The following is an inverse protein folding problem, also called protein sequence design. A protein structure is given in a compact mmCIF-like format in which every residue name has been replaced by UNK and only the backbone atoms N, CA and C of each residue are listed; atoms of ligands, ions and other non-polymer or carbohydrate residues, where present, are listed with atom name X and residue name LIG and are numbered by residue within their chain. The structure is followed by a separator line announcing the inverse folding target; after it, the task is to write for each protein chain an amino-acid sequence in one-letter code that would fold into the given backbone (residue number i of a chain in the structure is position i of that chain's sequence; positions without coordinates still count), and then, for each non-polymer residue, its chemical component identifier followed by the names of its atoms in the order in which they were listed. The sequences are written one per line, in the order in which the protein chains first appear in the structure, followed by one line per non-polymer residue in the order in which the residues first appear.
data_IF_441784266043
#
_entry.id   IF_441784266043
#
_cell.length_a   1.000
_cell.length_b   1.000
_cell.length_c   1.000
_cell.angle_alpha   90.00
_cell.angle_beta   90.00
_cell.angle_gamma   90.00
#
_symmetry.space_group_name_H-M   'P 1'
#
loop_
_entity.id
_entity.type
_entity.pdbx_description
1 polymer ?
#
# COMPACT_ATOMS: atom_id res chain seq x y z
N UNK A 1 -2.45 4.09 15.42
CA UNK A 1 -1.88 5.04 16.44
C UNK A 1 -0.84 4.59 16.83
N UNK A 2 -0.23 3.22 17.58
CA UNK A 2 0.47 2.84 17.50
C UNK A 2 2.11 2.80 16.67
N UNK A 3 1.78 2.58 15.30
CA UNK A 3 2.69 2.64 14.64
C UNK A 3 3.44 4.06 14.57
N UNK A 4 2.66 4.91 14.72
CA UNK A 4 2.95 6.41 15.26
C UNK A 4 3.84 6.70 16.05
N UNK A 5 3.58 5.99 17.17
CA UNK A 5 4.00 6.44 18.46
C UNK A 5 5.39 5.59 18.44
N UNK A 6 5.63 4.25 17.45
CA UNK A 6 6.84 3.48 17.51
C UNK A 6 7.58 4.89 16.76
N UNK A 7 7.45 5.13 15.55
CA UNK A 7 8.38 5.97 14.52
C UNK A 7 8.96 7.28 15.56
N UNK A 8 7.79 7.92 15.91
CA UNK A 8 8.18 9.24 17.07
C UNK A 8 9.47 8.63 18.03
N UNK A 9 9.09 7.26 18.65
CA UNK A 9 10.29 6.93 20.05
C UNK A 9 11.26 6.61 19.09
N UNK A 10 11.33 5.94 17.81
CA UNK A 10 12.44 5.72 16.68
C UNK A 10 13.42 6.88 16.57
N UNK A 11 12.58 7.78 16.20
CA UNK A 11 13.11 9.54 16.19
C UNK A 11 13.98 10.20 17.12
N UNK A 12 12.89 9.62 18.40
CA UNK A 12 13.75 10.46 19.57
C UNK A 12 15.02 9.21 20.19
N UNK A 13 15.22 8.31 19.59
CA UNK A 13 16.29 7.40 20.10
C UNK A 13 17.60 7.72 19.07
N UNK A 14 17.21 8.29 17.57
CA UNK A 14 18.23 8.50 16.78
C UNK A 14 18.36 10.16 16.88
N UNK A 15 17.86 10.90 17.52
CA UNK A 15 18.11 11.88 18.17
C UNK A 15 19.06 12.42 19.34
N UNK A 16 19.33 11.00 19.88
CA UNK A 16 19.79 10.99 21.10
C UNK A 16 21.44 10.04 20.56
N UNK A 17 21.11 9.90 19.96
CA UNK A 17 22.38 9.03 19.35
C UNK A 17 22.00 7.59 19.23
N UNK A 18 21.15 7.06 19.74
CA UNK A 18 21.25 5.36 20.24
C UNK A 18 20.60 4.92 19.01
N UNK A 19 21.78 4.79 18.10
CA UNK A 19 20.89 4.28 16.91
C UNK A 19 20.91 2.75 16.71
N UNK A 20 21.29 1.80 17.59
CA UNK A 20 20.19 0.47 17.74
C UNK A 20 18.67 0.77 17.86
N UNK A 21 19.17 1.20 18.98
CA UNK A 21 17.85 1.23 19.60
C UNK A 21 16.59 2.16 18.85
N UNK A 22 17.31 2.78 18.20
CA UNK A 22 16.17 3.71 16.61
C UNK A 22 15.95 2.39 15.82
N UNK A 23 16.65 2.02 15.06
CA UNK A 23 16.71 0.57 14.15
C UNK A 23 16.12 -0.30 14.51
N UNK A 24 15.92 -0.81 16.09
CA UNK A 24 14.92 -1.79 16.57
C UNK A 24 13.24 -1.50 16.02
N UNK A 25 12.89 -0.06 16.41
CA UNK A 25 11.88 0.20 16.96
C UNK A 25 11.61 0.48 15.03
N UNK A 26 12.46 0.99 14.24
CA UNK A 26 11.80 0.80 12.95
C UNK A 26 11.49 -0.40 12.32
N UNK A 27 12.24 -1.64 12.82
CA UNK A 27 11.99 -2.93 12.51
C UNK A 27 10.60 -3.21 13.31
N UNK A 28 10.33 -2.48 14.34
CA UNK A 28 8.72 -3.00 14.98
C UNK A 28 7.78 -2.61 14.03
N UNK A 29 7.64 -0.96 13.90
CA UNK A 29 6.93 -0.47 12.96
C UNK A 29 6.48 -1.11 11.49
N UNK A 30 8.02 -2.06 10.98
CA UNK A 30 7.73 -2.91 9.81
C UNK A 30 6.72 -4.11 9.74
N UNK A 31 7.36 -4.74 11.35
CA UNK A 31 6.48 -6.10 11.64
C UNK A 31 4.84 -5.12 11.66
N UNK A 32 4.61 -4.23 12.47
CA UNK A 32 3.47 -4.11 12.77
C UNK A 32 2.78 -3.48 10.90
N UNK A 33 3.27 -2.72 10.81
CA UNK A 33 3.07 -3.17 9.01
C UNK A 33 2.70 -3.98 8.07
N UNK A 34 3.59 -5.11 8.74
CA UNK A 34 3.18 -6.61 7.59
C UNK A 34 1.46 -7.05 8.55
N UNK A 35 1.55 -7.21 9.68
CA UNK A 35 0.76 -7.43 10.44
C UNK A 35 -1.05 -6.58 10.08
N UNK A 36 -0.62 -5.31 9.89
CA UNK A 36 -1.93 -4.62 9.47
C UNK A 36 -2.02 -5.24 8.09
N UNK A 37 -1.46 -5.96 6.80
CA UNK A 37 -2.07 -6.10 5.79
C UNK A 37 -2.24 -8.13 5.96
N UNK A 38 -2.14 -8.56 7.18
CA UNK A 38 -2.48 -10.13 7.17
C UNK A 38 -3.93 -10.53 6.67
N UNK A 39 -4.46 -9.46 7.14
CA UNK A 39 -6.03 -9.58 6.83
C UNK A 39 -5.94 -9.08 5.13
N UNK A 40 -6.97 -9.92 4.18
CA UNK A 40 -7.17 -9.52 3.30
C UNK A 40 -8.16 -8.28 2.28
N UNK A 41 -8.55 -7.39 3.41
CA UNK A 41 -9.38 -6.73 3.20
C UNK A 41 -8.10 -5.95 2.29
N UNK A 42 -9.53 -4.90 1.50
CA UNK A 42 -8.75 -3.42 0.88
C UNK A 42 -8.53 -2.59 2.07
N UNK A 43 -9.01 -2.13 3.11
CA UNK A 43 -8.41 -1.29 4.06
C UNK A 43 -7.04 -1.47 5.10
N UNK A 44 -7.23 -2.78 4.93
CA UNK A 44 -5.86 -3.73 5.14
C UNK A 44 -4.59 -3.05 4.81
N UNK A 45 -5.05 -3.28 2.96
CA UNK A 45 -3.63 -3.24 2.35
C UNK A 45 -3.34 -1.62 2.05
N UNK A 46 -4.00 -0.72 2.49
CA UNK A 46 -4.15 0.57 2.68
C UNK A 46 -3.19 1.03 3.62
N UNK A 47 -3.78 0.51 4.91
CA UNK A 47 -3.15 0.95 5.95
C UNK A 47 -1.53 0.08 5.97
N UNK A 48 -1.17 -0.74 5.55
CA UNK A 48 -0.17 -1.32 5.50
C UNK A 48 0.89 -0.62 4.83
N UNK A 49 0.34 -0.34 3.67
CA UNK A 49 1.43 0.64 2.70
C UNK A 49 1.52 1.78 2.98
N UNK A 50 0.49 2.24 4.08
CA UNK A 50 0.72 3.63 4.94
C UNK A 50 2.09 3.50 5.43
N UNK A 51 1.32 2.61 6.89
CA UNK A 51 2.47 2.55 7.39
C UNK A 51 4.28 2.33 7.04
N UNK A 52 4.37 1.40 6.07
CA UNK A 52 5.45 0.90 5.87
C UNK A 52 6.51 1.92 4.76
N UNK A 53 5.74 2.42 4.28
CA UNK A 53 6.09 3.80 3.51
C UNK A 53 6.66 4.86 4.37
N UNK A 54 5.96 4.96 5.34
CA UNK A 54 6.70 6.37 6.67
C UNK A 54 7.77 5.60 7.63
N UNK A 55 7.64 4.21 7.61
CA UNK A 55 9.00 3.08 8.40
C UNK A 55 9.99 3.71 7.60
N UNK A 56 9.55 3.36 5.91
CA UNK A 56 10.92 3.54 4.84
C UNK A 56 11.40 4.95 5.24
N UNK A 57 10.57 5.89 5.12
CA UNK A 57 11.45 7.39 4.65
C UNK A 57 11.30 7.87 6.17
N UNK A 58 11.12 7.57 7.27
CA UNK A 58 12.30 7.67 8.62
C UNK A 58 13.43 7.09 8.72
N UNK A 59 13.38 5.65 8.43
CA UNK A 59 14.58 4.47 8.03
C UNK A 59 15.56 5.49 6.85
N UNK A 60 15.16 5.90 5.95
CA UNK A 60 16.23 6.85 4.47
C UNK A 60 16.73 7.83 5.26
N UNK A 61 15.85 8.26 6.31
CA UNK A 61 16.60 9.70 6.86
C UNK A 61 17.73 9.70 7.63
N UNK A 62 17.42 8.76 8.72
CA UNK A 62 18.27 8.33 9.27
C UNK A 62 19.74 7.35 8.79
N UNK A 63 19.77 6.47 7.77
CA UNK A 63 20.59 5.56 7.15
C UNK A 63 22.25 6.05 7.24
N UNK A 64 21.75 7.42 6.83
CA UNK A 64 23.48 8.06 6.21
C UNK A 64 24.08 8.14 7.91
N UNK A 65 23.47 7.93 9.19
CA UNK A 65 24.42 8.10 9.98
C UNK A 65 24.22 6.18 10.73
N UNK A 66 24.38 5.79 10.29
CA UNK A 66 24.65 3.96 10.24
C UNK A 66 25.90 3.42 9.77
N UNK A 67 26.56 2.90 10.18
CA UNK A 67 27.75 2.15 10.03
C UNK A 67 27.34 0.58 9.36
N UNK A 68 28.36 0.60 7.98
CA UNK A 68 28.23 -0.78 7.33
C UNK A 68 27.48 -2.10 7.70
N UNK A 69 27.83 -2.35 9.18
CA UNK A 69 27.35 -3.36 9.50
C UNK A 69 26.08 -3.21 10.15
N UNK A 70 25.69 -1.95 10.39
CA UNK A 70 24.30 -2.26 11.09
C UNK A 70 23.04 -1.78 9.73
N UNK A 71 23.20 -1.31 8.40
CA UNK A 71 22.90 -1.29 7.24
C UNK A 71 22.60 -2.90 6.70
N UNK A 72 23.83 -3.70 6.78
CA UNK A 72 23.52 -4.83 6.18
C UNK A 72 22.57 -5.92 7.38
N UNK A 73 22.64 -5.29 8.82
CA UNK A 73 21.84 -6.19 9.23
C UNK A 73 20.60 -5.98 8.82
N UNK A 74 20.20 -4.36 9.33
CA UNK A 74 18.61 -3.84 8.96
C UNK A 74 18.46 -4.37 7.57
N UNK A 75 19.30 -4.43 6.57
CA UNK A 75 18.67 -4.74 5.38
C UNK A 75 18.42 -6.50 5.23
N UNK A 76 19.32 -7.22 6.01
CA UNK A 76 19.38 -8.92 6.31
C UNK A 76 17.40 -8.55 7.01
N UNK A 77 17.56 -7.92 8.15
CA UNK A 77 15.81 -8.14 8.96
C UNK A 77 15.09 -7.89 7.99
N UNK A 78 15.05 -7.17 7.12
CA UNK A 78 13.78 -6.51 6.27
C UNK A 78 13.37 -7.65 5.16
N UNK A 79 14.64 -8.14 4.64
CA UNK A 79 14.58 -9.13 3.80
C UNK A 79 13.92 -10.94 4.36
N UNK A 80 13.74 -10.73 5.85
CA UNK A 80 13.20 -12.33 6.40
C UNK A 80 11.58 -11.48 6.50
N UNK A 81 11.30 -9.76 6.37
CA UNK A 81 9.73 -9.97 6.87
C UNK A 81 9.18 -10.47 5.59
N UNK A 82 7.71 -11.33 5.86
CA UNK A 82 6.62 -11.10 4.98
C UNK A 82 6.60 -10.37 3.72
N UNK A 83 6.30 -11.12 2.58
CA UNK A 83 6.04 -9.62 1.33
C UNK A 83 5.16 -9.11 1.87
N UNK A 84 4.52 -7.77 1.36
CA UNK A 84 3.51 -6.63 1.64
C UNK A 84 2.37 -7.52 0.56
N UNK A 85 1.22 -7.43 1.36
CA UNK A 85 0.12 -8.17 0.85
C UNK A 85 -0.15 -7.01 -0.46
N UNK A 86 -0.32 -8.12 -1.75
CA UNK A 86 -0.88 -7.19 -3.24
C UNK A 86 -2.18 -6.80 -2.99
N UNK A 87 -1.84 -5.24 -4.21
CA UNK A 87 -3.30 -4.67 -3.99
C UNK A 87 -3.78 -5.90 -4.93
N UNK A 88 -3.90 -6.30 -6.00
CA UNK A 88 -4.83 -7.44 -6.83
C UNK A 88 -5.52 -8.26 -5.53
N UNK A 89 -4.50 -8.98 -4.65
CA UNK A 89 -5.14 -10.05 -3.73
C UNK A 89 -6.06 -9.59 -3.14
N UNK A 90 -5.83 -7.83 -2.32
CA UNK A 90 -7.20 -7.18 -1.43
C UNK A 90 -8.07 -6.78 -2.64
N UNK A 91 -8.10 -6.49 -3.59
CA UNK A 91 -9.46 -6.17 -4.07
C UNK A 91 -10.07 -7.45 -4.50
N UNK A 92 -9.60 -8.46 -5.04
CA UNK A 92 -10.32 -9.69 -4.97
C UNK A 92 -10.76 -10.28 -3.79
N UNK A 93 -10.25 -10.36 -2.96
CA UNK A 93 -11.18 -10.70 -1.44
C UNK A 93 -12.20 -9.38 -0.73
N UNK A 94 -12.45 -8.37 -1.35
CA UNK A 94 -13.97 -7.50 -1.60
C UNK A 94 -14.84 -7.93 -1.76
N UNK A 95 -14.33 -8.70 -3.37
CA UNK A 95 -15.79 -8.89 -3.94
C UNK A 95 -16.02 -10.67 -3.27
N UNK A 96 -15.21 -11.13 -2.73
CA UNK A 96 -15.67 -12.43 -1.82
C UNK A 96 -16.73 -12.12 -0.67
N UNK A 97 -16.37 -10.92 -0.20
CA UNK A 97 -17.07 -10.74 1.22
C UNK A 97 -18.12 -10.20 0.55
N UNK A 98 -18.16 -9.25 -0.54
CA UNK A 98 -20.02 -8.51 -0.87
C UNK A 98 -20.49 -9.68 -1.57
N UNK A 99 -19.79 -11.13 -1.85
CA UNK A 99 -20.46 -11.93 -2.52
C UNK A 99 -21.23 -12.94 -1.32
N UNK A 100 -20.55 -13.24 -0.23
CA UNK A 100 -20.53 -13.88 1.10
C UNK A 100 -21.82 -13.19 1.61
N UNK A 101 -21.76 -11.34 1.80
CA UNK A 101 -22.62 -10.98 2.47
C UNK A 101 -24.15 -10.80 1.40
N UNK A 102 -24.33 -10.34 -0.01
CA UNK A 102 -25.33 -10.87 -0.47
C UNK A 102 -25.96 -11.94 -0.66
N UNK A 103 -25.29 -12.97 -0.31
CA UNK A 103 -25.50 -14.39 0.30
C UNK A 103 -26.79 -14.47 1.28
N UNK A 104 -26.15 -14.22 2.52
CA UNK A 104 -26.61 -13.76 3.70
C UNK A 104 -27.88 -12.80 3.72
N UNK A 105 -28.14 -11.82 3.13
CA UNK A 105 -28.91 -11.28 2.74
C UNK A 105 -30.48 -12.09 2.10
N UNK A 106 -29.84 -13.10 1.29
CA UNK A 106 -31.17 -13.62 0.26
C UNK A 106 -31.49 -14.93 1.33
N UNK A 107 -30.41 -15.03 2.38
CA UNK A 107 -31.24 -15.85 3.28
C UNK A 107 -31.70 -16.09 4.44
N UNK A 108 -31.62 -14.67 5.45
CA UNK A 108 -32.21 -13.76 6.04
C UNK A 108 -32.18 -12.64 5.88
N UNK A 109 -32.81 -11.70 5.04
CA UNK A 109 -32.63 -10.28 4.93
C UNK A 109 -32.58 -9.06 5.99
N UNK A 110 -33.59 -9.50 7.29
CA UNK A 110 -33.55 -9.01 8.51
C UNK A 110 -32.32 -8.93 9.19
N UNK A 111 -32.10 -10.11 9.52
CA UNK A 111 -30.87 -10.27 10.63
C UNK A 111 -29.30 -9.92 10.34
N UNK A 112 -29.27 -9.98 8.64
CA UNK A 112 -28.57 -9.81 8.05
C UNK A 112 -28.17 -8.60 8.11
N UNK A 113 -29.11 -7.86 7.35
CA UNK A 113 -29.12 -6.37 7.75
C UNK A 113 -28.53 -5.65 8.90
N UNK A 114 -29.63 -6.17 10.45
CA UNK A 114 -28.74 -5.94 11.83
C UNK A 114 -27.74 -5.82 11.84
N UNK A 115 -27.20 -7.75 11.66
CA UNK A 115 -25.78 -7.96 12.02
C UNK A 115 -24.47 -6.83 11.55
N UNK A 116 -25.10 -6.34 10.10
CA UNK A 116 -23.88 -5.46 9.19
C UNK A 116 -24.64 -4.40 10.09
N UNK A 117 -25.47 -3.18 10.88
CA UNK A 117 -25.51 -2.45 10.93
C UNK A 117 -26.29 -1.45 10.07
N UNK A 118 -26.66 -1.94 9.04
CA UNK A 118 -27.36 -1.25 7.76
C UNK A 118 -28.49 -0.85 8.33
N UNK A 119 -29.08 -1.53 9.60
CA UNK A 119 -30.65 -0.72 9.79
C UNK A 119 -30.52 0.56 10.06
N UNK A 120 -31.48 1.28 9.34
CA UNK A 120 -31.57 2.95 9.65
C UNK A 120 -32.14 2.68 11.46
N UNK A 121 -32.02 3.36 12.20
CA UNK A 121 -32.61 3.55 13.78
C UNK A 121 -33.64 4.08 13.38
N UNK A 122 -34.77 4.35 12.34
CA UNK A 122 -35.99 4.49 11.72
C UNK A 122 -36.24 4.04 10.31
N UNK A 123 -37.58 3.35 10.06
CA UNK A 123 -37.57 2.49 9.28
C UNK A 123 -38.11 2.93 7.23
N UNK A 124 -38.81 4.45 8.43
CA UNK A 124 -39.12 5.39 6.92
C UNK A 124 -38.26 6.08 6.28
N UNK A 125 -36.81 5.85 6.59
CA UNK A 125 -35.82 6.54 5.98
C UNK A 125 -34.74 5.40 5.56
N UNK A 126 -34.99 3.97 5.92
CA UNK A 126 -34.21 3.65 5.58
C UNK A 126 -33.91 2.87 3.68
N UNK A 127 -32.61 3.42 3.39
CA UNK A 127 -32.32 2.75 2.12
C UNK A 127 -32.29 1.47 1.44
N UNK A 128 -32.17 0.77 2.52
CA UNK A 128 -31.71 -0.56 2.38
C UNK A 128 -32.70 -1.30 2.73
N UNK A 129 -34.01 -0.81 2.88
CA UNK A 129 -35.21 -2.20 3.04
C UNK A 129 -35.60 -2.97 2.07
N UNK A 130 -35.24 -2.38 0.10
CA UNK A 130 -35.17 -3.04 -0.23
C UNK A 130 -34.05 -4.55 -1.09
N UNK A 131 -34.91 -5.08 -0.89
CA UNK A 131 -33.96 -6.17 -1.35
C UNK A 131 -33.30 -5.73 -2.96
N UNK A 132 -34.02 -5.75 -3.55
CA UNK A 132 -33.51 -5.52 -5.05
C UNK A 132 -32.64 -4.11 -5.09
N UNK A 133 -32.81 -3.60 -4.61
CA UNK A 133 -31.57 -2.01 -4.68
C UNK A 133 -30.54 -2.73 -4.12
N UNK A 134 -30.54 -3.51 -3.39
CA UNK A 134 -29.38 -4.13 -2.91
C UNK A 134 -28.36 -5.28 -3.78
N UNK A 135 -29.53 -5.80 -4.82
CA UNK A 135 -29.21 -6.61 -5.84
C UNK A 135 -28.48 -5.77 -6.84
N UNK A 136 -29.13 -4.70 -7.41
CA UNK A 136 -28.31 -4.02 -8.27
C UNK A 136 -27.59 -2.90 -7.80
N UNK A 137 -27.39 -3.20 -6.49
CA UNK A 137 -25.94 -1.95 -5.98
C UNK A 137 -24.65 -3.24 -6.10
N UNK A 138 -24.72 -4.48 -5.87
CA UNK A 138 -23.91 -5.92 -5.92
C UNK A 138 -23.46 -6.02 -7.41
N UNK A 139 -24.67 -6.29 -8.35
CA UNK A 139 -24.32 -6.35 -9.79
C UNK A 139 -23.42 -5.39 -10.28
N UNK A 140 -23.25 -4.10 -9.61
CA UNK A 140 -22.79 -2.68 -10.80
C UNK A 140 -21.44 -2.93 -9.63
N UNK A 141 -21.16 -3.73 -9.06
CA UNK A 141 -20.01 -3.32 -8.43
C UNK A 141 -19.37 -4.46 -8.89
N UNK A 142 -19.71 -5.99 -8.90
CA UNK A 142 -19.17 -7.00 -10.28
C UNK A 142 -18.83 -6.59 -10.92
N UNK A 143 -19.74 -5.67 -12.34
CA UNK A 143 -19.63 -4.73 -12.96
C UNK A 143 -17.88 -4.59 -13.41
N UNK A 144 -17.83 -3.02 -11.92
CA UNK A 144 -16.66 -2.61 -12.26
C UNK A 144 -15.51 -3.18 -11.66
N UNK A 145 -15.56 -3.83 -10.78
CA UNK A 145 -15.31 -5.08 -10.34
C UNK A 145 -14.05 -5.73 -11.07
N UNK A 146 -14.65 -6.53 -12.14
CA UNK A 146 -14.01 -6.73 -13.24
C UNK A 146 -13.17 -6.27 -14.27
N UNK A 147 -13.58 -5.04 -14.03
CA UNK A 147 -12.95 -3.66 -15.18
C UNK A 147 -11.74 -3.74 -14.30
N UNK A 148 -11.46 -3.30 -12.90
CA UNK A 148 -10.50 -3.10 -12.12
C UNK A 148 -9.52 -3.80 -11.90
N UNK A 149 -9.99 -4.97 -11.98
CA UNK A 149 -9.37 -6.60 -11.53
C UNK A 149 -8.26 -6.70 -12.92
N UNK A 150 -9.43 -6.27 -14.32
CA UNK A 150 -8.27 -6.28 -15.60
C UNK A 150 -7.20 -4.80 -15.73
N UNK A 151 -7.59 -3.87 -15.38
CA UNK A 151 -6.78 -2.86 -14.74
C UNK A 151 -5.72 -2.69 -14.15
N UNK A 152 -5.92 -4.08 -12.93
CA UNK A 152 -4.36 -4.28 -11.64
C UNK A 152 -3.36 -5.39 -12.26
N UNK A 153 -4.43 -5.96 -13.25
CA UNK A 153 -3.58 -7.14 -13.83
C UNK A 153 -2.17 -6.69 -15.18
N UNK A 154 -2.23 -5.70 -15.55
CA UNK A 154 -1.55 -4.10 -16.40
C UNK A 154 -0.38 -4.56 -15.46
N UNK A 155 0.91 -3.77 -16.26
CA UNK A 155 1.57 -3.42 -15.32
C UNK A 155 2.40 -1.72 -16.06
N UNK A 156 3.29 -1.11 -15.07
CA UNK A 156 4.30 0.01 -16.21
C UNK A 156 3.04 1.36 -16.22
N UNK A 157 3.54 1.39 -17.26
CA UNK A 157 2.30 2.81 -18.02
C UNK A 157 1.49 2.39 -18.16
N UNK A 158 1.16 1.01 -19.05
CA UNK A 158 -0.24 0.80 -19.20
C UNK A 158 -1.28 0.66 -18.24
N UNK A 159 -0.66 0.26 -17.13
CA UNK A 159 -1.51 0.08 -15.82
C UNK A 159 -1.99 1.51 -15.55
N UNK A 160 -1.11 2.70 -15.45
CA UNK A 160 -1.29 3.91 -14.81
C UNK A 160 -2.17 4.59 -16.04
N UNK A 161 -2.39 4.85 -17.07
CA UNK A 161 -3.33 4.58 -18.37
C UNK A 161 -4.36 4.06 -18.28
N UNK A 162 -4.39 3.32 -18.08
CA UNK A 162 -5.90 2.46 -17.03
C UNK A 162 -6.27 2.81 -16.31
N UNK A 163 -5.85 2.79 -15.41
CA UNK A 163 -6.21 3.71 -13.79
C UNK A 163 -6.77 4.66 -14.10
N UNK A 164 -6.21 5.83 -14.96
CA UNK A 164 -7.01 7.13 -15.10
C UNK A 164 -7.94 6.92 -15.92
N UNK A 165 -8.03 6.21 -17.42
CA UNK A 165 -9.19 6.00 -18.15
C UNK A 165 -10.49 5.09 -17.33
N UNK A 166 -9.77 4.59 -16.19
CA UNK A 166 -10.57 3.52 -15.23
C UNK A 166 -11.78 4.64 -14.28
N UNK A 167 -10.96 5.58 -13.58
CA UNK A 167 -11.19 6.68 -13.44
C UNK A 167 -12.51 7.27 -13.67
N UNK A 168 -11.77 8.41 -15.06
CA UNK A 168 -12.41 8.90 -16.08
C UNK A 168 -13.95 8.42 -16.31
N UNK A 169 -13.85 6.79 -16.81
CA UNK A 169 -15.21 6.41 -17.10
C UNK A 169 -15.96 6.61 -15.92
N UNK A 170 -15.64 6.28 -14.54
CA UNK A 170 -16.46 5.66 -13.65
C UNK A 170 -16.57 7.18 -13.01
N UNK A 171 -15.79 8.33 -13.11
CA UNK A 171 -16.57 9.68 -12.82
C UNK A 171 -17.56 10.34 -13.56
N UNK A 172 -17.59 9.76 -14.72
CA UNK A 172 -18.56 10.24 -15.94
C UNK A 172 -20.26 9.13 -15.79
N UNK A 173 -19.78 7.80 -15.13
CA UNK A 173 -20.61 6.81 -14.96
C UNK A 173 -21.45 7.47 -13.95
N UNK A 174 -20.52 8.22 -12.47
CA UNK A 174 -21.05 8.43 -11.41
C UNK A 174 -22.10 9.80 -11.30
N UNK A 175 -21.57 10.80 -12.44
CA UNK A 175 -22.39 11.99 -12.86
C UNK A 175 -23.63 11.68 -13.53
N UNK A 176 -23.09 10.86 -14.88
CA UNK A 176 -24.05 11.02 -15.86
C UNK A 176 -25.30 10.35 -15.38
N UNK A 177 -25.56 9.11 -14.79
CA UNK A 177 -26.32 8.41 -14.19
C UNK A 177 -27.09 8.65 -12.62
N UNK A 178 -27.46 10.07 -12.66
CA UNK A 178 -28.37 10.69 -11.54
C UNK A 178 -28.74 9.42 -10.41
N UNK A 179 -28.76 7.98 -11.23
CA UNK A 179 -29.14 7.08 -10.13
C UNK A 179 -28.57 6.13 -9.70
N UNK A 180 -26.55 6.37 -10.17
CA UNK A 180 -26.25 5.54 -9.72
C UNK A 180 -25.66 6.41 -8.45
N UNK A 181 -25.66 7.92 -8.14
CA UNK A 181 -25.64 8.30 -6.98
C UNK A 181 -26.19 7.73 -5.52
N UNK A 182 -26.91 6.37 -5.55
CA UNK A 182 -27.21 5.35 -4.68
C UNK A 182 -26.64 4.51 -4.53
N UNK A 183 -25.39 3.78 -5.15
CA UNK A 183 -24.63 2.93 -4.99
C UNK A 183 -23.45 3.57 -4.15
N UNK A 184 -23.48 3.00 -3.21
CA UNK A 184 -22.49 3.63 -1.88
C UNK A 184 -21.32 2.52 -2.31
N UNK A 185 -21.91 1.32 -2.46
CA UNK A 185 -20.29 0.60 -2.80
C UNK A 185 -19.33 0.90 -3.68
N UNK A 186 -20.08 0.66 -5.38
CA UNK A 186 -19.22 1.97 -5.86
C UNK A 186 -18.67 3.10 -5.60
N UNK A 187 -19.39 3.72 -5.17
CA UNK A 187 -18.84 5.44 -4.59
C UNK A 187 -17.81 5.11 -3.89
N UNK A 188 -17.63 4.39 -2.59
CA UNK A 188 -16.88 4.47 -1.67
C UNK A 188 -15.82 3.65 -2.45
N UNK A 189 -15.64 2.19 -3.00
CA UNK A 189 -14.93 1.32 -2.94
C UNK A 189 -13.70 2.15 -4.39
N UNK A 190 -14.28 2.66 -5.01
CA UNK A 190 -13.30 2.77 -6.44
C UNK A 190 -12.80 3.74 -7.07
N UNK A 191 -13.14 5.20 -6.17
CA UNK A 191 -12.25 6.41 -6.41
C UNK A 191 -11.15 6.13 -5.79
N UNK A 192 -10.67 5.19 -4.49
CA UNK A 192 -9.64 4.55 -3.79
C UNK A 192 -8.62 3.96 -4.80
N UNK A 193 -9.29 2.86 -5.96
CA UNK A 193 -8.43 2.14 -6.47
C UNK A 193 -7.10 2.74 -7.06
N UNK A 194 -7.29 4.09 -7.75
CA UNK A 194 -6.19 5.20 -8.09
C UNK A 194 -5.12 5.41 -6.74
N UNK A 195 -6.29 6.05 -5.81
CA UNK A 195 -5.35 6.16 -4.63
C UNK A 195 -4.62 5.16 -4.50
N UNK A 196 -4.99 3.72 -4.30
CA UNK A 196 -4.47 2.98 -3.75
C UNK A 196 -3.22 2.01 -4.60
N UNK A 197 -3.36 2.15 -5.91
CA UNK A 197 -2.04 1.94 -6.96
C UNK A 197 -1.15 3.17 -6.80
N UNK A 198 -1.62 4.41 -6.69
CA UNK A 198 -0.72 5.37 -6.02
C UNK A 198 0.42 4.44 -4.95
N UNK A 199 -0.93 4.32 -4.24
CA UNK A 199 0.07 4.04 -2.47
C UNK A 199 1.25 2.61 -2.94
N UNK A 200 0.41 1.57 -3.42
CA UNK A 200 1.38 0.70 -3.86
C UNK A 200 2.57 0.92 -4.43
N UNK A 201 2.78 1.96 -5.65
CA UNK A 201 3.71 2.53 -6.52
C UNK A 201 5.03 3.24 -5.64
N UNK A 202 4.03 3.89 -4.93
CA UNK A 202 4.71 4.65 -4.12
C UNK A 202 5.67 4.04 -2.97
N UNK A 203 5.33 3.01 -2.47
CA UNK A 203 5.59 2.41 -1.13
C UNK A 203 7.32 1.19 -2.01
N UNK A 204 6.72 0.74 -3.81
CA UNK A 204 7.75 -0.06 -4.07
C UNK A 204 8.83 0.91 -4.37
N UNK A 205 8.88 2.55 -4.98
CA UNK A 205 9.33 2.86 -5.23
C UNK A 205 10.07 3.71 -3.41
N UNK A 206 9.55 3.91 -2.65
CA UNK A 206 10.49 3.92 -1.47
C UNK A 206 11.42 2.68 -0.76
N UNK A 207 10.92 1.26 -0.76
CA UNK A 207 11.71 0.59 -0.50
C UNK A 207 13.01 0.31 -1.72
N UNK A 208 12.74 0.92 -2.89
CA UNK A 208 13.84 0.55 -4.06
C UNK A 208 14.82 1.78 -3.71
N UNK A 209 14.76 2.73 -3.00
CA UNK A 209 15.26 4.12 -2.54
C UNK A 209 16.15 3.37 -1.50
N UNK A 210 15.36 2.95 -0.26
CA UNK A 210 15.91 2.38 1.11
C UNK A 210 16.95 1.37 0.19
N UNK A 211 16.49 0.35 -0.25
CA UNK A 211 17.56 -0.90 -0.74
C UNK A 211 18.80 -0.30 -1.18
N UNK A 212 18.99 1.14 -1.86
CA UNK A 212 19.97 1.47 -2.50
C UNK A 212 20.95 2.46 -1.33
N UNK A 213 19.83 2.69 -0.81
CA UNK A 213 20.74 4.15 0.47
C UNK A 213 21.46 2.84 1.63
N UNK A 214 20.53 1.77 1.88
CA UNK A 214 21.11 0.67 2.25
C UNK A 214 22.61 -0.13 2.14
N UNK A 215 22.64 0.06 0.69
CA UNK A 215 23.97 -0.61 -0.10
C UNK A 215 24.84 -0.34 -0.18
N UNK A 216 24.61 1.66 -0.88
CA UNK A 216 25.40 2.20 -1.00
C UNK A 216 25.73 4.04 -0.14
N UNK A 217 25.10 3.90 0.83
CA UNK A 217 25.14 4.82 2.30
C UNK A 217 26.39 5.03 2.06
N UNK A 218 27.02 6.30 2.97
CA UNK A 218 28.44 6.54 3.21
C UNK A 218 29.01 5.60 4.19
N UNK A 219 30.44 5.24 3.70
CA UNK A 219 31.10 4.97 4.95
C UNK A 219 31.58 5.58 5.74
N UNK A 220 30.77 6.03 7.37
CA UNK A 220 31.54 6.47 8.56
C UNK A 220 32.66 6.13 8.50
N UNK A 221 34.07 6.60 7.76
CA UNK A 221 35.40 6.71 7.94
C UNK A 221 36.06 8.40 7.62
N UNK A 222 36.89 8.69 8.12
CA UNK A 222 37.69 9.89 7.22
C UNK A 222 37.54 10.57 6.06
N UNK A 223 36.51 10.11 4.95
CA UNK A 223 36.68 10.24 3.67
C UNK A 223 34.96 10.76 3.36
N UNK A 224 35.51 11.07 2.15
CA UNK A 224 33.82 12.32 1.80
C UNK A 224 32.96 11.85 1.75
N UNK A 225 31.46 12.47 2.40
CA UNK A 225 30.21 11.91 2.81
C UNK A 225 29.50 11.87 1.03
N UNK A 226 30.43 11.91 -0.05
CA UNK A 226 29.96 11.95 -1.69
C UNK A 226 29.06 11.06 -2.06
N UNK A 227 28.13 10.45 -1.82
CA UNK A 227 26.99 9.40 -2.27
C UNK A 227 27.28 9.45 -3.60
N UNK A 228 27.07 8.26 -4.65
CA UNK A 228 26.76 7.49 -6.23
C UNK A 228 25.56 8.02 -6.07
N UNK A 229 25.39 9.40 -7.61
CA UNK A 229 24.14 9.71 -8.55
C UNK A 229 23.22 8.36 -8.74
N UNK A 230 21.88 8.00 -8.73
CA UNK A 230 21.34 6.87 -8.92
C UNK A 230 19.94 7.65 -9.95
N UNK A 231 19.86 6.59 -11.03
CA UNK A 231 18.88 6.65 -11.53
C UNK A 231 17.44 5.59 -11.51
N UNK A 232 16.24 6.52 -10.66
CA UNK A 232 14.92 5.25 -10.89
C UNK A 232 14.43 5.12 -12.15
N UNK A 233 14.72 3.10 -12.11
CA UNK A 233 14.16 2.61 -13.53
C UNK A 233 13.31 1.87 -13.20
N UNK A 234 12.25 1.55 -13.90
CA UNK A 234 11.36 0.17 -13.64
C UNK A 234 11.47 -0.93 -14.69
N UNK A 235 11.84 -1.95 -14.24
CA UNK A 235 11.76 -3.43 -14.77
C UNK A 235 10.63 -4.69 -14.29
N UNK A 236 10.46 -5.63 -14.56
CA UNK A 236 9.73 -6.74 -14.90
C UNK A 236 9.06 -7.10 -13.40
N UNK A 237 9.31 -7.11 -12.49
CA UNK A 237 9.72 -7.22 -10.83
C UNK A 237 9.35 -5.53 -9.96
N UNK A 238 9.31 -4.41 -10.31
CA UNK A 238 9.20 -3.47 -9.67
C UNK A 238 10.17 -2.60 -9.68
N UNK A 239 10.11 -1.80 -9.47
CA UNK A 239 10.78 -0.40 -9.60
C UNK A 239 12.56 -1.11 -8.97
N UNK A 240 13.83 -0.21 -9.61
CA UNK A 240 15.15 -0.70 -9.13
C UNK A 240 16.14 0.71 -9.49
N UNK A 241 16.72 1.00 -8.66
CA UNK A 241 17.90 2.29 -8.99
C UNK A 241 18.99 1.95 -9.99
N UNK A 242 19.29 2.19 -11.12
CA UNK A 242 20.60 2.06 -11.86
C UNK A 242 21.38 3.28 -11.59
N UNK A 243 22.65 2.65 -11.67
CA UNK A 243 23.89 3.83 -11.28
C UNK A 243 24.63 3.86 -13.17
N UNK A 244 24.73 5.00 -13.08
CA UNK A 244 25.77 5.16 -14.11
C UNK A 244 27.33 4.58 -14.37
N UNK A 245 27.83 4.38 -13.30
CA UNK A 245 29.15 3.65 -13.16
C UNK A 245 29.44 1.91 -13.22
N UNK A 246 29.74 1.41 -14.39
CA UNK A 246 30.18 0.33 -14.33
C UNK A 246 31.12 0.00 -13.17
N UNK A 247 31.07 -1.07 -12.39
CA UNK A 247 31.74 -1.67 -11.12
C UNK A 247 33.16 -1.10 -10.96
N UNK A 248 33.10 -0.70 -9.64
CA UNK A 248 35.04 -0.38 -10.05
C UNK A 248 35.83 -1.53 -10.13
N UNK A 249 36.26 -1.04 -10.93
CA UNK A 249 38.13 -2.32 -11.21
C UNK A 249 38.96 -1.08 -10.44
N UNK A 250 39.23 -2.10 -9.40
CA UNK A 250 40.25 -1.75 -8.78
C UNK A 250 41.90 -2.24 -9.32
N UNK A 251 42.37 -0.98 -10.02
CA UNK A 251 43.89 -1.03 -10.93
C UNK A 251 44.73 -0.95 -9.87
N UNK A 252 45.07 -2.03 -8.85
CA UNK A 252 46.46 -1.35 -8.08
C UNK A 252 47.81 -1.79 -9.43
N UNK A 253 48.76 -0.27 -9.14
CA UNK A 253 49.68 -0.32 -9.50
C UNK A 253 50.71 -0.43 -8.30
N UNK A 254 51.75 -1.44 -8.61
CA UNK A 254 52.79 -1.97 -7.92
C UNK A 254 53.90 -0.35 -7.70
#
# INVERSE_FOLDING_TARGET
EFSTIVLVLAEAKFAKGEVAGGIDLLLVAHHIARDAGVTPFLISNIIQNILERRTIETAARHCMSWDAEMRGDYARSQSELPGLSLLPQAFAWELAWIDAWEKGLQEDFDQAREKLGLAASNTESDPFEDPKLIHEMTDNYRKVHAKGMATLRLKGKARRLAVAEFDENMAADLTANKKLTKNILVALAMPTLNKMVRGEDQTSIARAMLKSALKHGPEIGEKDLEGQPFKLVRKDGGWELESKDPEFSLKIRK
#
